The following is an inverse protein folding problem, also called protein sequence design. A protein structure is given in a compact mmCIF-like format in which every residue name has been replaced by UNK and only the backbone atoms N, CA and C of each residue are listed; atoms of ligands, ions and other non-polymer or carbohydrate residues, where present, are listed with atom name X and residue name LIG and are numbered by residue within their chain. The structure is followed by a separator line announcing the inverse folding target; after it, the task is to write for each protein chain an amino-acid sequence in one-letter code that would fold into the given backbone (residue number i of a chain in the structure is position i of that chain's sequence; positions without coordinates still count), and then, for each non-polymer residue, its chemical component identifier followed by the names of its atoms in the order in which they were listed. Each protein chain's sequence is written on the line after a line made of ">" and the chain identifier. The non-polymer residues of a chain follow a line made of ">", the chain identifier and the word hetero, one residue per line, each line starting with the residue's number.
data_IF_223069385524
#
_entry.id   IF_223069385524
#
_cell.length_a   1.000
_cell.length_b   1.000
_cell.length_c   1.000
_cell.angle_alpha   90.00
_cell.angle_beta   90.00
_cell.angle_gamma   90.00
#
_symmetry.space_group_name_H-M   'P 1'
#
loop_
_entity.id
_entity.type
_entity.pdbx_description
1 polymer ?
#
# COMPACT_ATOMS: atom_id res chain seq x y z
N UNK A 1 -3.43 -52.56 -13.09
CA UNK A 1 -2.89 -51.63 -13.41
C UNK A 1 -3.26 -50.52 -12.31
N UNK A 2 -2.59 -49.83 -11.73
CA UNK A 2 -2.22 -49.09 -10.56
C UNK A 2 -2.46 -47.66 -11.01
N UNK A 3 -3.97 -46.98 -10.61
CA UNK A 3 -3.82 -45.25 -10.86
C UNK A 3 -2.84 -44.96 -10.51
N UNK A 4 -2.05 -44.00 -11.54
CA UNK A 4 -1.18 -42.57 -11.22
C UNK A 4 -2.02 -41.89 -10.40
N UNK A 5 -1.70 -41.41 -9.38
CA UNK A 5 -2.24 -40.22 -8.83
C UNK A 5 -1.31 -39.58 -9.25
N UNK A 6 -1.59 -38.36 -9.89
CA UNK A 6 -1.15 -36.87 -10.51
C UNK A 6 -0.86 -36.03 -8.94
N UNK A 7 0.11 -36.09 -8.86
CA UNK A 7 0.47 -34.40 -7.82
C UNK A 7 0.56 -33.20 -8.03
N UNK A 8 0.10 -32.39 -8.03
CA UNK A 8 0.53 -30.72 -8.86
C UNK A 8 1.00 -30.09 -7.48
N UNK A 9 2.06 -30.89 -7.53
CA UNK A 9 3.45 -29.90 -6.71
C UNK A 9 3.34 -28.26 -6.73
N UNK A 10 3.43 -28.23 -7.94
CA UNK A 10 3.52 -26.52 -8.52
C UNK A 10 2.60 -25.57 -7.35
N UNK A 11 1.05 -26.06 -7.47
CA UNK A 11 0.19 -24.94 -6.82
C UNK A 11 -0.03 -25.18 -5.07
N UNK A 12 0.77 -26.62 -4.88
CA UNK A 12 0.80 -26.95 -3.32
C UNK A 12 2.04 -25.90 -2.70
N UNK A 13 3.42 -25.63 -3.18
CA UNK A 13 3.97 -24.32 -2.94
C UNK A 13 3.71 -23.17 -3.22
N UNK A 14 3.24 -22.95 -4.44
CA UNK A 14 2.32 -21.01 -4.33
C UNK A 14 1.24 -20.67 -3.27
N UNK A 15 0.81 -22.15 -3.19
CA UNK A 15 -0.67 -21.29 -2.16
C UNK A 15 0.01 -21.19 -0.90
N UNK A 16 0.99 -22.06 -0.14
CA UNK A 16 1.67 -21.63 0.78
C UNK A 16 2.47 -20.67 0.97
N UNK A 17 3.01 -19.71 -0.29
CA UNK A 17 3.75 -18.80 -0.51
C UNK A 17 2.80 -17.72 -0.05
N UNK A 18 1.41 -17.84 -1.44
CA UNK A 18 0.71 -17.08 -1.03
C UNK A 18 -0.33 -16.67 0.47
N UNK A 19 -0.09 -17.12 1.53
CA UNK A 19 -0.65 -17.50 2.95
C UNK A 19 0.59 -16.55 3.64
N UNK A 20 1.81 -16.93 3.14
CA UNK A 20 2.47 -16.10 4.58
C UNK A 20 2.81 -14.81 3.85
N UNK A 21 2.81 -14.57 2.17
CA UNK A 21 2.72 -12.96 1.67
C UNK A 21 1.87 -12.19 2.42
N UNK A 22 0.37 -12.94 2.41
CA UNK A 22 -0.73 -12.08 3.34
C UNK A 22 -0.43 -11.74 4.46
N UNK A 23 -0.14 -12.84 5.32
CA UNK A 23 0.20 -12.67 6.69
C UNK A 23 1.27 -11.48 6.88
N UNK A 24 1.96 -11.62 6.28
CA UNK A 24 3.61 -9.91 6.07
C UNK A 24 2.85 -8.90 5.90
N UNK A 25 2.31 -9.34 4.75
CA UNK A 25 0.96 -8.00 4.42
C UNK A 25 0.05 -7.19 4.90
N UNK A 26 -0.28 -8.27 6.22
CA UNK A 26 -1.05 -7.41 7.11
C UNK A 26 -0.34 -7.06 8.45
N UNK A 27 0.78 -7.73 9.08
CA UNK A 27 1.56 -7.45 9.58
C UNK A 27 2.11 -5.67 9.22
N UNK A 28 2.56 -5.63 8.18
CA UNK A 28 3.32 -4.44 7.54
C UNK A 28 2.53 -3.32 7.77
N UNK A 29 0.62 -3.62 7.65
CA UNK A 29 0.23 -2.43 7.46
C UNK A 29 -0.29 -2.50 9.12
N UNK A 30 -0.07 -3.34 10.34
CA UNK A 30 -0.19 -3.21 11.64
C UNK A 30 0.87 -2.03 12.14
N UNK A 31 2.22 -2.39 10.97
CA UNK A 31 3.51 -2.09 11.78
C UNK A 31 3.87 -0.40 11.02
N UNK A 32 2.99 -0.09 9.94
CA UNK A 32 2.81 1.27 9.21
C UNK A 32 3.68 1.36 8.36
N UNK A 33 4.59 0.11 8.28
CA UNK A 33 6.18 0.09 7.41
C UNK A 33 5.32 -0.46 5.74
N UNK A 34 5.47 0.58 5.20
CA UNK A 34 5.43 0.69 3.41
C UNK A 34 6.90 -0.20 2.79
N UNK A 35 6.53 -1.12 2.30
CA UNK A 35 7.42 -2.23 1.26
C UNK A 35 7.16 -2.39 0.14
N UNK A 36 8.79 -1.70 -1.14
CA UNK A 36 8.48 -2.35 -2.26
C UNK A 36 9.28 -3.32 -2.52
N UNK A 37 8.43 -3.74 -3.47
CA UNK A 37 9.80 -5.05 -4.41
C UNK A 37 9.94 -4.17 -5.27
N UNK A 38 11.22 -4.17 -5.40
CA UNK A 38 11.63 -3.42 -7.28
C UNK A 38 11.87 -5.05 -7.71
N UNK A 39 11.82 -5.03 -8.78
CA UNK A 39 11.82 -6.37 -10.33
C UNK A 39 12.10 -5.51 -11.38
N UNK A 40 12.68 -6.30 -12.31
CA UNK A 40 13.69 -5.94 -13.71
C UNK A 40 14.18 -6.99 -13.86
N UNK A 41 14.82 -6.47 -15.17
CA UNK A 41 15.81 -7.30 -15.72
C UNK A 41 17.34 -7.29 -15.16
N UNK A 42 18.44 -8.18 -14.88
CA UNK A 42 19.58 -7.66 -14.52
C UNK A 42 19.82 -6.24 -15.63
N UNK A 43 21.09 -5.15 -14.61
CA UNK A 43 21.32 -3.92 -15.35
C UNK A 43 20.05 -3.01 -15.47
N UNK A 44 18.92 -2.79 -15.53
CA UNK A 44 17.59 -2.15 -15.51
C UNK A 44 18.27 -1.00 -14.69
N UNK A 45 18.95 -0.86 -13.78
CA UNK A 45 19.11 0.18 -12.72
C UNK A 45 18.59 0.47 -11.33
N UNK A 46 17.83 -0.82 -10.79
CA UNK A 46 17.67 -0.80 -9.64
C UNK A 46 18.57 0.07 -8.33
N UNK A 47 19.24 -0.44 -8.24
CA UNK A 47 20.73 0.22 -7.70
C UNK A 47 20.69 1.64 -7.75
N UNK A 48 20.79 1.51 -8.90
CA UNK A 48 20.93 3.34 -9.17
C UNK A 48 19.75 3.96 -8.78
N UNK A 49 18.29 3.42 -9.12
CA UNK A 49 17.35 4.19 -8.61
C UNK A 49 17.20 4.79 -6.75
N UNK A 50 17.44 3.82 -6.31
CA UNK A 50 17.86 3.74 -5.28
C UNK A 50 18.61 5.05 -4.59
N UNK A 51 19.84 4.67 -5.02
CA UNK A 51 20.87 6.14 -4.59
C UNK A 51 20.41 7.24 -5.18
N UNK A 52 19.42 7.62 -6.06
CA UNK A 52 18.50 8.63 -6.19
C UNK A 52 17.90 9.37 -5.45
N UNK A 53 17.07 8.22 -5.01
CA UNK A 53 15.81 7.99 -3.89
C UNK A 53 15.74 8.27 -2.51
N UNK A 54 17.07 7.52 -1.67
CA UNK A 54 17.70 7.33 -0.42
C UNK A 54 17.59 8.79 -0.36
N UNK A 55 18.79 9.59 -0.61
CA UNK A 55 19.06 10.99 -0.17
C UNK A 55 18.02 11.63 -0.34
N UNK A 56 16.63 11.97 -0.97
CA UNK A 56 15.57 12.66 -1.40
C UNK A 56 14.69 12.30 -0.21
N UNK A 57 14.80 11.21 0.31
CA UNK A 57 13.61 10.65 1.29
C UNK A 57 14.38 10.08 2.87
N UNK A 58 15.31 9.97 2.92
CA UNK A 58 15.84 9.44 4.53
C UNK A 58 15.80 10.58 5.66
N UNK A 59 15.70 12.08 5.13
CA UNK A 59 15.48 13.09 6.59
C UNK A 59 13.80 12.78 6.85
N UNK A 60 13.02 12.45 5.74
CA UNK A 60 11.36 12.58 6.06
C UNK A 60 11.03 10.96 6.63
N UNK A 61 11.55 10.14 6.38
CA UNK A 61 11.52 8.53 6.45
C UNK A 61 12.64 7.86 7.07
N UNK A 62 12.65 7.11 8.02
CA UNK A 62 13.24 5.91 8.35
C UNK A 62 13.41 4.73 7.46
N UNK A 63 14.58 4.72 6.72
CA UNK A 63 14.44 3.58 5.18
C UNK A 63 15.11 2.27 5.92
N UNK A 64 15.28 1.23 5.09
CA UNK A 64 15.79 -0.10 4.82
C UNK A 64 15.53 0.24 3.93
N UNK A 65 16.68 -1.51 3.69
CA UNK A 65 16.86 -1.63 2.40
C UNK A 65 17.46 -3.07 2.59
N UNK A 66 16.49 -3.98 1.68
CA UNK A 66 16.84 -5.54 1.91
C UNK A 66 17.48 -5.81 0.34
N UNK A 67 18.51 -6.21 0.00
CA UNK A 67 19.44 -6.91 -1.36
C UNK A 67 19.57 -8.14 -1.28
N UNK A 68 18.59 -8.35 -2.24
CA UNK A 68 18.65 -10.21 -2.63
C UNK A 68 19.61 -10.07 -3.89
N UNK A 69 20.50 -10.67 -3.92
CA UNK A 69 21.34 -10.94 -5.29
C UNK A 69 21.91 -12.40 -5.02
N UNK A 70 22.82 -13.05 -6.21
CA UNK A 70 22.94 -14.57 -5.92
C UNK A 70 23.81 -14.65 -4.84
N UNK A 71 25.07 -13.84 -5.44
CA UNK A 71 26.09 -13.95 -4.66
C UNK A 71 26.84 -12.81 -4.83
N UNK A 72 26.78 -11.72 -4.85
CA UNK A 72 27.17 -10.75 -4.99
C UNK A 72 27.37 -9.17 -4.03
N UNK A 73 27.86 -9.02 -3.03
CA UNK A 73 27.72 -7.60 -1.89
C UNK A 73 27.52 -5.90 -2.62
N UNK A 74 28.12 -6.15 -3.21
CA UNK A 74 28.53 -4.29 -4.46
C UNK A 74 27.36 -3.83 -4.42
N UNK A 75 26.11 -4.34 -4.69
CA UNK A 75 25.04 -3.34 -4.14
C UNK A 75 24.70 -3.22 -2.77
N UNK A 76 24.88 -3.76 -2.00
CA UNK A 76 24.70 -3.59 -0.73
C UNK A 76 25.44 -2.58 -0.13
N UNK A 77 26.79 -2.80 -0.57
CA UNK A 77 27.93 -1.74 0.11
C UNK A 77 27.72 -0.60 -0.10
N UNK A 78 27.44 -0.21 -1.95
CA UNK A 78 27.17 1.39 -2.08
C UNK A 78 25.65 1.74 -1.67
N UNK A 79 24.46 1.16 -1.43
CA UNK A 79 23.31 1.37 -0.92
C UNK A 79 24.00 1.64 0.82
N UNK A 80 24.81 0.90 1.30
CA UNK A 80 24.95 1.51 2.90
C UNK A 80 25.86 2.62 3.09
N UNK A 81 26.39 3.03 2.12
CA UNK A 81 26.86 4.20 1.88
C UNK A 81 26.00 5.62 2.04
N UNK A 82 24.90 5.64 1.66
CA UNK A 82 24.17 6.57 2.16
C UNK A 82 23.67 6.70 3.89
N UNK A 83 23.82 5.81 3.98
CA UNK A 83 23.73 5.84 6.07
C UNK A 83 21.98 5.03 6.18
N UNK A 84 21.54 4.33 5.26
CA UNK A 84 20.59 3.64 5.43
C UNK A 84 20.74 1.76 6.19
N UNK A 85 19.96 1.50 6.78
CA UNK A 85 20.11 0.39 7.23
C UNK A 85 20.16 -0.71 5.67
N UNK A 86 20.89 -1.68 5.74
CA UNK A 86 20.76 -2.69 4.59
C UNK A 86 21.31 -3.88 5.11
N UNK A 87 20.21 -4.58 4.64
CA UNK A 87 20.73 -6.31 4.99
C UNK A 87 20.83 -6.64 3.34
N UNK A 88 21.91 -8.01 3.24
CA UNK A 88 21.68 -8.82 2.44
C UNK A 88 21.34 -10.17 2.11
N UNK A 89 20.32 -10.39 1.43
CA UNK A 89 19.67 -11.67 1.35
C UNK A 89 20.80 -12.19 0.14
N UNK A 90 21.19 -13.23 0.75
CA UNK A 90 21.84 -14.40 -0.15
C UNK A 90 20.89 -15.58 -0.84
N UNK A 91 20.14 -15.25 -2.12
CA UNK A 91 19.59 -16.38 -2.33
C UNK A 91 19.53 -18.06 -2.49
N UNK A 92 21.11 -17.75 -2.60
CA UNK A 92 21.89 -19.25 -2.56
C UNK A 92 21.32 -20.16 -3.97
N UNK A 93 21.22 -18.94 -4.93
CA UNK A 93 21.21 -19.62 -6.05
C UNK A 93 19.91 -19.62 -6.85
N UNK A 94 18.79 -19.09 -6.26
CA UNK A 94 17.32 -18.67 -6.56
C UNK A 94 17.28 -17.73 -7.46
N UNK A 95 16.81 -17.93 -8.10
CA UNK A 95 16.58 -16.69 -9.31
C UNK A 95 15.40 -15.20 -8.71
N UNK A 96 14.28 -15.74 -7.96
CA UNK A 96 13.52 -14.59 -6.77
C UNK A 96 14.02 -14.78 -5.57
N UNK A 97 13.16 -13.81 -5.07
CA UNK A 97 12.82 -14.30 -3.38
C UNK A 97 11.11 -14.42 -3.25
N UNK A 98 10.86 -15.61 -2.42
CA UNK A 98 9.71 -15.40 -2.01
C UNK A 98 9.13 -15.15 -0.93
N UNK A 99 8.06 -15.00 -0.11
CA UNK A 99 7.53 -14.80 0.91
C UNK A 99 8.46 -15.25 2.29
N UNK A 100 8.59 -16.29 2.24
CA UNK A 100 9.58 -16.69 3.22
C UNK A 100 10.98 -16.23 3.13
N UNK A 101 11.89 -15.69 2.42
CA UNK A 101 13.01 -14.98 2.59
C UNK A 101 12.96 -13.62 2.84
N UNK A 102 11.71 -12.86 2.12
CA UNK A 102 11.27 -11.37 2.75
C UNK A 102 10.97 -11.53 4.11
N UNK A 103 10.55 -12.44 4.64
CA UNK A 103 9.84 -12.80 6.14
C UNK A 103 11.37 -12.36 7.02
N UNK A 104 12.27 -13.33 6.51
CA UNK A 104 13.17 -13.65 7.02
C UNK A 104 14.55 -12.18 7.20
N UNK A 105 14.33 -11.53 6.06
CA UNK A 105 14.94 -9.79 5.42
C UNK A 105 14.05 -9.27 6.68
N UNK A 106 12.72 -8.91 6.58
CA UNK A 106 12.11 -8.24 7.45
C UNK A 106 12.34 -8.25 8.90
N UNK A 107 12.63 -9.37 9.74
CA UNK A 107 13.19 -9.85 10.60
C UNK A 107 14.07 -9.92 11.21
N UNK A 108 15.47 -9.75 10.44
CA UNK A 108 16.50 -9.67 10.55
C UNK A 108 17.05 -8.29 10.51
N UNK A 109 16.38 -7.28 9.42
CA UNK A 109 16.62 -5.94 9.25
C UNK A 109 16.06 -4.91 10.74
N UNK A 110 14.95 -5.89 11.36
CA UNK A 110 13.93 -5.49 12.48
C UNK A 110 13.06 -4.13 11.54
N UNK A 111 12.16 -4.65 10.67
CA UNK A 111 11.14 -4.06 9.83
C UNK A 111 10.37 -2.81 10.59
N UNK A 112 9.92 -3.17 11.82
CA UNK A 112 9.12 -2.44 12.71
C UNK A 112 9.38 -0.58 13.05
N UNK A 113 10.95 -0.77 12.95
CA UNK A 113 11.65 0.33 13.27
C UNK A 113 12.04 1.11 11.24
N UNK A 114 11.54 0.82 10.73
CA UNK A 114 11.44 1.87 9.01
C UNK A 114 9.73 1.91 9.06
N UNK A 115 10.11 3.09 8.36
CA UNK A 115 8.77 3.44 7.54
C UNK A 115 8.67 2.99 6.08
N UNK A 116 9.79 2.80 5.50
CA UNK A 116 9.91 2.18 4.44
C UNK A 116 10.96 1.53 4.25
N UNK A 117 10.85 0.17 3.55
CA UNK A 117 11.67 -0.40 3.19
C UNK A 117 11.43 -1.32 1.69
N UNK A 118 12.89 -0.72 0.76
CA UNK A 118 13.06 -1.37 -0.32
C UNK A 118 13.79 -2.73 -0.39
N UNK A 119 12.98 -3.75 -0.95
CA UNK A 119 13.71 -5.14 -1.23
C UNK A 119 14.19 -4.84 -2.82
N UNK A 120 15.23 -4.92 -3.06
CA UNK A 120 16.10 -4.85 -4.12
C UNK A 120 15.80 -6.68 -4.51
N UNK A 121 15.00 -6.89 -5.56
CA UNK A 121 14.83 -8.18 -5.95
C UNK A 121 15.86 -8.58 -7.35
N UNK A 122 16.13 -10.00 -7.42
CA UNK A 122 16.57 -10.21 -8.58
C UNK A 122 16.57 -10.01 -9.44
N UNK A 123 17.72 -9.92 -10.39
CA UNK A 123 17.26 -9.18 -11.65
C UNK A 123 17.02 -9.94 -12.70
N UNK A 124 15.60 -10.54 -12.54
CA UNK A 124 14.95 -11.50 -13.78
C UNK A 124 13.26 -11.28 -13.65
N UNK A 125 12.92 -11.00 -15.49
CA UNK A 125 11.33 -10.44 -15.49
C UNK A 125 10.52 -12.16 -15.48
N UNK A 126 10.89 -13.01 -15.32
CA UNK A 126 10.48 -14.55 -15.12
C UNK A 126 9.90 -14.76 -13.96
N UNK A 127 10.86 -15.06 -13.33
CA UNK A 127 10.36 -15.98 -11.99
C UNK A 127 10.41 -14.98 -10.71
N UNK A 128 10.23 -13.81 -10.50
CA UNK A 128 9.64 -12.74 -9.38
C UNK A 128 8.77 -12.66 -9.74
N UNK A 129 7.68 -12.91 -11.13
CA UNK A 129 6.23 -12.39 -11.17
C UNK A 129 5.46 -13.82 -10.34
N UNK A 130 6.21 -14.88 -10.34
CA UNK A 130 5.30 -15.90 -10.31
C UNK A 130 5.28 -15.99 -8.66
N UNK A 131 5.97 -15.30 -8.00
CA UNK A 131 5.74 -15.35 -6.29
C UNK A 131 5.39 -13.83 -5.86
N UNK A 132 4.74 -14.03 -4.41
CA UNK A 132 4.68 -13.16 -4.08
C UNK A 132 5.37 -12.88 -2.87
N UNK A 133 5.72 -10.92 -2.56
CA UNK A 133 6.89 -11.17 -1.39
C UNK A 133 6.27 -10.81 0.37
N UNK A 134 4.99 -10.42 -0.69
CA UNK A 134 4.20 -9.75 1.01
C UNK A 134 4.36 -8.36 0.57
N UNK A 135 4.77 -7.44 -0.15
CA UNK A 135 5.10 -6.12 -0.28
C UNK A 135 4.17 -5.47 -0.87
N UNK A 136 4.09 -4.14 0.09
CA UNK A 136 2.76 -3.25 -0.11
C UNK A 136 2.85 -2.96 -1.41
N UNK A 137 4.09 -2.45 -2.60
CA UNK A 137 3.60 -2.56 -3.93
C UNK A 137 4.79 -3.08 -4.56
N UNK A 138 4.20 -3.94 -5.65
CA UNK A 138 5.23 -4.08 -7.05
C UNK A 138 5.81 -3.03 -7.62
N UNK A 139 6.97 -2.72 -7.93
CA UNK A 139 7.54 -2.01 -8.54
C UNK A 139 8.40 -2.32 -9.83
N UNK A 140 8.02 -2.50 -11.01
CA UNK A 140 8.82 -2.96 -12.25
C UNK A 140 9.66 -1.80 -12.94
N UNK A 141 11.00 -1.93 -13.11
CA UNK A 141 11.70 -1.25 -13.63
C UNK A 141 11.97 -1.87 -15.22
N UNK A 142 11.62 -1.81 -16.24
CA UNK A 142 11.94 -1.70 -17.59
C UNK A 142 13.52 -0.64 -18.15
N UNK A 143 13.95 -0.94 -18.76
CA UNK A 143 15.02 0.56 -19.25
C UNK A 143 15.01 0.51 -20.58
N UNK A 144 14.76 1.56 -21.54
CA UNK A 144 15.09 1.73 -22.56
C UNK A 144 15.98 0.72 -23.26
N UNK A 145 17.36 0.54 -23.21
CA UNK A 145 18.00 -0.10 -24.43
C UNK A 145 17.58 -2.14 -23.88
N UNK A 146 16.30 -2.15 -23.23
CA UNK A 146 15.61 -3.19 -23.36
C UNK A 146 14.75 -3.43 -24.22
N UNK A 147 14.24 -2.71 -24.46
CA UNK A 147 13.63 -2.95 -26.00
C UNK A 147 11.64 -2.91 -25.46
N UNK A 148 10.89 -2.29 -26.35
CA UNK A 148 9.38 -1.81 -26.03
C UNK A 148 8.78 -2.84 -26.43
N UNK A 149 9.28 -3.83 -26.48
CA UNK A 149 8.65 -5.33 -26.91
C UNK A 149 8.44 -6.38 -25.96
N UNK A 150 8.70 -5.70 -24.29
CA UNK A 150 8.67 -6.68 -23.35
C UNK A 150 7.49 -6.89 -23.09
N UNK A 151 6.57 -5.94 -22.86
CA UNK A 151 4.80 -6.31 -22.48
C UNK A 151 4.44 -7.52 -23.02
N UNK A 152 5.08 -7.40 -24.31
CA UNK A 152 4.61 -8.64 -25.11
C UNK A 152 4.64 -10.51 -25.11
N UNK A 153 6.46 -10.29 -24.31
CA UNK A 153 7.21 -11.36 -23.89
C UNK A 153 6.89 -11.65 -22.28
N UNK A 154 6.68 -10.95 -21.25
CA UNK A 154 6.77 -11.02 -20.22
C UNK A 154 5.59 -10.67 -19.35
N UNK A 155 4.37 -10.90 -20.08
CA UNK A 155 3.17 -10.20 -19.96
C UNK A 155 2.78 -10.61 -18.47
N UNK A 156 3.27 -11.36 -17.71
CA UNK A 156 2.61 -11.93 -16.17
C UNK A 156 3.23 -10.62 -15.27
N UNK A 157 4.93 -10.24 -15.51
CA UNK A 157 5.55 -9.14 -15.52
C UNK A 157 4.84 -7.72 -15.05
N UNK A 158 4.20 -7.56 -16.09
CA UNK A 158 3.70 -6.47 -16.35
C UNK A 158 2.44 -6.54 -15.36
N UNK A 159 1.78 -7.50 -15.39
CA UNK A 159 -0.21 -7.49 -14.86
C UNK A 159 0.50 -7.61 -13.41
N UNK A 160 1.50 -8.51 -12.74
CA UNK A 160 1.59 -8.43 -11.27
C UNK A 160 2.20 -7.04 -10.55
N UNK A 161 3.13 -5.89 -11.48
CA UNK A 161 3.00 -4.62 -10.74
C UNK A 161 2.10 -3.79 -10.54
N UNK A 162 2.24 -3.23 -9.84
CA UNK A 162 1.57 -2.01 -9.59
C UNK A 162 1.78 -0.77 -9.92
N UNK A 163 3.04 -0.55 -10.08
CA UNK A 163 4.46 0.61 -10.66
C UNK A 163 5.45 0.12 -11.64
N UNK A 164 5.46 0.63 -13.05
CA UNK A 164 6.08 0.69 -14.21
C UNK A 164 7.22 1.84 -14.13
N UNK A 165 8.69 1.84 -13.83
CA UNK A 165 9.56 2.93 -14.20
C UNK A 165 10.28 2.08 -15.26
N UNK A 166 9.77 3.60 -16.66
CA UNK A 166 10.41 3.73 -17.77
C UNK A 166 12.25 3.96 -17.15
N UNK A 167 13.03 3.06 -17.26
CA UNK A 167 14.49 3.64 -16.72
C UNK A 167 15.30 3.89 -17.91
N UNK A 168 16.87 4.78 -17.44
CA UNK A 168 17.37 5.08 -18.76
C UNK A 168 17.14 5.79 -19.90
N UNK A 169 15.49 6.94 -19.85
CA UNK A 169 15.37 7.45 -20.90
C UNK A 169 15.98 8.83 -21.13
N UNK A 170 17.49 9.17 -20.71
CA UNK A 170 18.31 9.36 -20.96
C UNK A 170 19.10 8.71 -22.71
N UNK A 171 18.76 7.51 -22.80
CA UNK A 171 18.72 6.66 -24.05
C UNK A 171 17.73 7.02 -25.34
N UNK A 172 16.66 7.52 -25.27
CA UNK A 172 15.61 7.68 -25.94
C UNK A 172 15.62 8.15 -26.93
N UNK A 173 16.55 9.60 -27.54
CA UNK A 173 17.04 10.38 -28.26
C UNK A 173 17.83 9.01 -29.45
N UNK A 174 18.41 8.15 -28.84
CA UNK A 174 19.07 6.99 -29.46
C UNK A 174 18.89 5.83 -29.54
N UNK A 175 17.38 5.70 -29.34
CA UNK A 175 17.37 4.59 -29.50
C UNK A 175 15.98 4.40 -30.45
N UNK A 176 15.92 2.92 -31.04
CA UNK A 176 14.28 2.70 -31.89
C UNK A 176 13.37 2.40 -30.42
N UNK A 177 13.24 2.55 -29.68
CA UNK A 177 12.07 2.35 -28.47
C UNK A 177 10.96 3.46 -28.51
N UNK A 178 9.77 2.57 -28.80
CA UNK A 178 8.54 3.68 -28.73
C UNK A 178 8.08 3.75 -27.35
N UNK A 179 8.27 4.48 -26.68
CA UNK A 179 7.24 4.62 -25.61
C UNK A 179 5.52 4.61 -25.46
N UNK A 180 5.23 5.51 -26.45
CA UNK A 180 3.49 5.29 -26.98
C UNK A 180 3.36 4.18 -27.01
N UNK A 181 4.08 3.21 -27.90
CA UNK A 181 3.82 1.88 -28.22
C UNK A 181 3.91 0.78 -26.71
N UNK A 182 4.55 1.14 -26.41
CA UNK A 182 5.30 0.68 -25.09
C UNK A 182 3.69 0.77 -24.00
N UNK A 183 3.27 2.15 -23.69
CA UNK A 183 2.04 2.11 -22.67
C UNK A 183 1.11 1.43 -23.38
N UNK A 184 0.43 1.56 -24.63
CA UNK A 184 -0.20 1.11 -25.39
C UNK A 184 -0.19 -0.46 -24.99
N UNK A 185 0.83 -1.08 -24.86
CA UNK A 185 0.92 -2.62 -24.60
C UNK A 185 0.57 -2.91 -23.43
N UNK A 186 1.09 -1.97 -22.57
CA UNK A 186 0.99 -2.06 -20.89
C UNK A 186 -0.10 -1.58 -20.37
N UNK A 187 -0.50 -0.98 -20.68
CA UNK A 187 -1.96 -0.37 -20.81
C UNK A 187 -3.57 -1.55 -20.79
N UNK A 188 -2.87 -2.95 -21.83
CA UNK A 188 -3.40 -3.61 -22.44
C UNK A 188 -3.59 -4.84 -21.23
N UNK A 189 -2.44 -4.69 -20.31
CA UNK A 189 -2.44 -5.85 -19.65
C UNK A 189 -2.60 -5.55 -18.16
N UNK A 190 -1.99 -4.51 -17.82
CA UNK A 190 -2.95 -3.42 -16.66
C UNK A 190 -3.50 -2.23 -16.76
N UNK A 191 -4.75 -2.21 -16.57
CA UNK A 191 -5.40 -1.11 -17.07
C UNK A 191 -5.22 0.20 -15.49
N UNK A 192 -4.50 1.31 -15.96
CA UNK A 192 -4.19 2.18 -14.92
C UNK A 192 -3.10 1.98 -13.93
N UNK A 193 -2.35 1.35 -14.35
CA UNK A 193 -0.98 0.96 -14.00
C UNK A 193 -0.07 2.24 -13.95
N UNK A 194 0.51 2.96 -12.87
CA UNK A 194 1.26 4.01 -12.74
C UNK A 194 2.58 3.98 -13.27
N UNK A 195 2.87 5.04 -14.47
CA UNK A 195 4.29 4.71 -14.79
C UNK A 195 4.61 6.01 -14.55
N UNK A 196 6.06 5.59 -14.56
CA UNK A 196 7.05 7.00 -14.32
C UNK A 196 8.34 6.69 -14.97
N UNK A 197 8.55 7.86 -16.11
CA UNK A 197 9.83 7.89 -16.65
C UNK A 197 10.88 8.34 -16.06
N UNK A 198 12.15 7.90 -16.04
CA UNK A 198 13.15 7.85 -15.09
C UNK A 198 14.37 7.89 -15.91
N UNK A 199 15.86 8.88 -15.27
CA UNK A 199 16.80 8.92 -15.43
C UNK A 199 17.28 8.65 -14.58
N UNK A 200 18.19 7.98 -13.88
CA UNK A 200 19.24 7.85 -12.54
C UNK A 200 20.63 8.76 -13.17
N UNK A 201 20.78 9.30 -14.27
CA UNK A 201 22.00 9.80 -14.78
C UNK A 201 21.57 11.21 -14.42
N UNK A 202 20.50 12.09 -15.68
CA UNK A 202 20.03 12.98 -15.36
C UNK A 202 19.19 13.88 -14.23
N UNK A 203 18.41 12.54 -13.60
CA UNK A 203 17.68 13.06 -12.35
C UNK A 203 16.44 13.19 -13.19
N UNK A 204 16.27 13.07 -14.18
CA UNK A 204 14.78 13.25 -15.05
C UNK A 204 13.94 11.96 -14.24
N UNK A 205 12.33 12.60 -13.99
CA UNK A 205 11.60 11.25 -13.55
C UNK A 205 11.69 11.35 -11.93
N UNK A 206 12.76 11.59 -11.32
CA UNK A 206 13.07 11.34 -9.80
C UNK A 206 12.24 11.98 -9.26
N UNK A 207 11.87 13.11 -8.98
CA UNK A 207 11.08 14.07 -8.23
C UNK A 207 9.62 13.58 -7.85
N UNK A 208 9.40 12.81 -9.44
CA UNK A 208 7.60 12.51 -9.33
C UNK A 208 7.78 11.47 -8.99
N UNK A 209 9.24 10.30 -9.42
CA UNK A 209 8.87 9.19 -8.92
C UNK A 209 8.66 9.40 -6.86
N UNK A 210 9.89 9.86 -6.30
CA UNK A 210 9.95 10.65 -5.36
C UNK A 210 8.28 10.92 -4.69
N UNK A 211 8.33 12.07 -5.47
CA UNK A 211 6.35 12.84 -4.52
C UNK A 211 5.43 11.48 -4.43
N UNK A 212 5.39 10.27 -5.53
CA UNK A 212 4.58 9.63 -5.51
C UNK A 212 4.85 8.72 -4.17
N UNK A 213 5.95 8.64 -4.12
CA UNK A 213 6.54 7.35 -2.88
C UNK A 213 6.00 8.23 -1.78
N UNK A 214 6.36 9.63 -1.56
CA UNK A 214 6.21 10.17 0.02
C UNK A 214 4.60 10.22 0.45
N UNK A 215 4.26 10.41 -0.86
CA UNK A 215 2.17 10.37 -0.92
C UNK A 215 1.45 8.92 -0.73
N UNK A 216 2.60 7.57 -0.96
CA UNK A 216 1.92 6.77 -0.36
C UNK A 216 2.25 6.07 0.78
N UNK A 217 3.35 6.42 1.37
CA UNK A 217 3.84 6.25 2.69
C UNK A 217 2.79 7.18 3.77
N UNK A 218 2.77 8.26 3.55
CA UNK A 218 1.77 9.18 4.13
C UNK A 218 0.90 9.07 4.21
N UNK A 219 -0.07 8.20 3.48
CA UNK A 219 -1.23 7.67 2.85
C UNK A 219 -1.72 6.12 4.22
N UNK A 220 -0.11 5.43 4.28
CA UNK A 220 -0.38 4.32 4.96
C UNK A 220 -0.55 4.74 6.37
N UNK A 221 0.90 5.35 6.78
CA UNK A 221 1.07 6.38 8.27
C UNK A 221 -0.59 6.98 8.45
N UNK A 222 -0.84 7.88 7.62
CA UNK A 222 -2.59 8.83 8.30
C UNK A 222 -3.70 7.10 8.54
N UNK A 223 -3.49 6.67 7.81
CA UNK A 223 -4.55 5.47 7.98
C UNK A 223 -4.30 4.87 8.98
N UNK A 224 -3.16 4.57 10.06
CA UNK A 224 -2.52 4.05 10.89
C UNK A 224 -2.79 4.51 11.93
N UNK A 225 -3.68 5.83 12.40
CA UNK A 225 -3.58 7.12 12.87
C UNK A 225 -4.81 6.51 13.51
N UNK A 226 -4.68 5.47 14.74
CA UNK A 226 -6.22 4.97 15.48
C UNK A 226 -6.34 5.55 16.78
N UNK A 227 -6.40 6.36 16.65
CA UNK A 227 -7.17 7.60 17.95
C UNK A 227 -8.02 8.40 17.46
N UNK A 228 -9.30 7.53 17.03
CA UNK A 228 -10.39 8.30 16.91
C UNK A 228 -11.04 9.03 18.33
N UNK A 229 -10.93 10.28 18.53
CA UNK A 229 -12.07 10.59 19.88
C UNK A 229 -13.21 10.89 19.32
N UNK A 230 -13.81 9.87 19.51
CA UNK A 230 -15.51 10.28 19.43
C UNK A 230 -16.56 10.46 20.44
N UNK A 231 -16.98 11.88 20.32
CA UNK A 231 -17.60 12.63 21.59
C UNK A 231 -19.28 12.71 21.34
N UNK A 232 -20.08 11.56 21.36
CA UNK A 232 -21.23 11.61 21.19
C UNK A 232 -22.39 12.72 22.02
N UNK A 233 -22.69 13.83 21.66
CA UNK A 233 -23.90 14.50 22.59
C UNK A 233 -25.00 14.33 22.17
N UNK A 234 -25.82 13.88 23.12
CA UNK A 234 -27.60 13.44 22.72
C UNK A 234 -28.12 14.68 23.91
N UNK A 235 -28.84 15.33 22.69
CA UNK A 235 -29.55 16.50 23.66
C UNK A 235 -31.31 15.66 23.44
N UNK A 236 -32.10 15.26 24.74
CA UNK A 236 -33.37 14.82 24.42
C UNK A 236 -34.05 15.98 24.77
N UNK A 237 -35.09 16.35 24.15
CA UNK A 237 -35.83 17.85 24.25
C UNK A 237 -36.06 17.69 25.57
N UNK A 238 -35.76 17.01 26.49
CA UNK A 238 -36.64 16.89 28.31
C UNK A 238 -35.61 16.48 29.20
N UNK A 239 -34.52 16.44 28.89
CA UNK A 239 -33.68 15.89 29.91
C UNK A 239 -31.90 16.31 29.10
N UNK A 240 -31.49 17.28 30.08
CA UNK A 240 -29.66 17.36 29.36
C UNK A 240 -29.18 16.88 30.62
N UNK A 241 -28.43 15.77 29.94
CA UNK A 241 -27.44 15.08 30.23
C UNK A 241 -26.24 14.78 29.23
N UNK A 242 -25.12 14.25 30.01
CA UNK A 242 -23.78 14.40 29.18
C UNK A 242 -23.15 12.94 29.28
N UNK A 243 -22.56 12.49 28.57
CA UNK A 243 -21.67 11.36 28.85
C UNK A 243 -20.65 11.27 27.50
N UNK A 244 -19.62 10.91 28.49
CA UNK A 244 -17.86 10.92 27.58
C UNK A 244 -17.56 9.47 27.67
N UNK A 245 -16.97 9.22 26.52
CA UNK A 245 -16.32 7.83 26.46
C UNK A 245 -15.16 7.73 25.34
N UNK A 246 -14.00 7.58 26.13
CA UNK A 246 -12.89 7.60 24.92
C UNK A 246 -13.01 6.18 24.18
N UNK A 247 -13.22 5.86 23.36
CA UNK A 247 -12.87 4.42 22.42
C UNK A 247 -11.59 4.53 22.00
N UNK A 248 -10.92 3.58 22.22
CA UNK A 248 -9.98 2.89 21.12
C UNK A 248 -9.89 1.94 20.33
N UNK A 249 -10.02 2.04 18.88
CA UNK A 249 -10.41 1.24 18.33
C UNK A 249 -9.40 0.55 16.67
N UNK A 250 -9.68 -0.92 16.87
CA UNK A 250 -8.27 -1.46 15.78
C UNK A 250 -9.47 -1.85 14.43
N UNK A 251 -10.13 -1.43 13.22
CA UNK A 251 -10.97 -1.61 12.45
C UNK A 251 -12.05 -2.44 12.17
N UNK A 252 -13.16 -2.57 11.55
CA UNK A 252 -13.26 -1.84 10.35
C UNK A 252 -15.17 -1.31 10.10
N UNK A 253 -14.97 -0.25 9.85
CA UNK A 253 -17.02 0.46 9.46
C UNK A 253 -16.98 1.46 11.02
N UNK A 254 -17.91 2.52 10.82
CA UNK A 254 -18.41 3.72 11.81
C UNK A 254 -19.43 3.06 12.10
N UNK A 255 -20.28 2.28 11.10
CA UNK A 255 -21.62 1.23 11.69
C UNK A 255 -21.67 0.36 12.32
N UNK A 256 -20.50 -0.37 12.68
CA UNK A 256 -20.27 -1.39 13.87
C UNK A 256 -19.86 -0.58 15.02
N UNK A 257 -18.72 0.57 14.62
CA UNK A 257 -18.56 1.56 16.06
C UNK A 257 -19.98 1.76 16.70
N UNK A 258 -20.82 2.47 16.48
CA UNK A 258 -22.03 3.02 16.66
C UNK A 258 -23.17 2.05 17.22
N UNK A 259 -22.80 0.89 17.01
CA UNK A 259 -23.31 -0.15 17.70
C UNK A 259 -23.06 -1.17 18.99
N UNK A 260 -21.64 -0.64 19.24
CA UNK A 260 -20.60 -0.99 19.81
C UNK A 260 -20.59 -0.15 21.34
N UNK A 261 -21.33 1.25 21.15
CA UNK A 261 -21.58 2.28 22.02
C UNK A 261 -22.50 1.92 22.19
N UNK A 262 -22.66 2.03 24.02
CA UNK A 262 -24.00 2.11 24.53
C UNK A 262 -24.04 3.46 24.81
N UNK A 263 -25.72 3.69 25.24
CA UNK A 263 -26.32 4.80 26.00
C UNK A 263 -27.02 4.53 27.50
N UNK A 264 -26.55 5.19 28.33
CA UNK A 264 -26.36 5.34 29.86
C UNK A 264 -28.16 3.98 30.49
N UNK A 265 -28.88 4.38 29.36
CA UNK A 265 -30.05 2.92 29.57
C UNK A 265 -29.77 1.67 28.97
N UNK A 266 -28.50 1.64 28.18
CA UNK A 266 -28.68 0.17 28.06
C UNK A 266 -28.20 -0.16 26.73
N UNK A 267 -29.22 0.93 25.70
CA UNK A 267 -29.26 0.62 24.34
C UNK A 267 -28.25 0.77 23.25
N UNK A 268 -27.85 0.41 22.03
CA UNK A 268 -26.72 0.57 21.62
C UNK A 268 -27.18 2.28 20.72
N UNK A 269 -26.25 2.72 20.78
CA UNK A 269 -26.11 4.28 19.55
C UNK A 269 -27.05 4.24 18.51
N UNK A 270 -26.50 3.00 17.83
CA UNK A 270 -27.25 2.08 16.62
C UNK A 270 -28.84 2.16 16.82
N UNK A 271 -29.34 1.54 17.49
CA UNK A 271 -30.85 1.48 17.95
C UNK A 271 -31.50 2.61 18.27
N UNK A 272 -30.64 3.77 19.07
CA UNK A 272 -31.07 5.29 19.35
C UNK A 272 -30.95 6.02 18.35
N UNK A 273 -30.01 6.04 17.35
CA UNK A 273 -29.42 6.94 15.88
C UNK A 273 -30.40 6.82 14.88
N UNK A 274 -30.96 5.01 14.72
CA UNK A 274 -31.03 4.74 13.53
C UNK A 274 -32.82 4.03 13.84
N UNK A 275 -33.50 4.64 12.84
CA UNK A 275 -35.19 4.34 12.12
C UNK A 275 -34.99 2.36 12.12
N UNK A 276 -35.90 2.11 11.71
CA UNK A 276 -36.54 0.98 11.09
C UNK A 276 -36.24 0.76 10.14
N UNK A 277 -36.17 1.66 9.16
CA UNK A 277 -35.64 2.13 7.89
C UNK A 277 -34.27 2.02 7.19
N UNK A 278 -33.78 2.62 8.49
CA UNK A 278 -32.06 2.70 8.26
C UNK A 278 -31.68 3.84 8.23
N UNK A 279 -32.28 4.86 8.40
CA UNK A 279 -32.39 6.46 8.54
C UNK A 279 -31.60 7.00 9.47
N UNK A 280 -31.00 7.76 9.53
CA UNK A 280 -31.02 8.97 11.16
C UNK A 280 -31.94 9.70 11.34
N UNK A 281 -32.32 9.51 12.64
CA UNK A 281 -33.21 10.13 13.68
C UNK A 281 -32.96 11.68 13.90
N UNK A 282 -33.89 12.87 13.41
CA UNK A 282 -33.62 14.08 13.27
C UNK A 282 -33.12 14.68 14.52
N UNK A 283 -33.45 14.28 15.29
CA UNK A 283 -33.17 14.95 16.85
C UNK A 283 -32.00 14.89 17.96
N UNK A 284 -30.63 14.35 16.69
CA UNK A 284 -29.61 13.76 17.72
C UNK A 284 -28.48 14.99 17.09
N UNK A 285 -27.24 15.68 17.62
CA UNK A 285 -26.30 16.05 17.34
C UNK A 285 -24.64 15.05 17.45
N UNK A 286 -23.90 14.52 16.64
CA UNK A 286 -22.75 14.01 16.56
C UNK A 286 -21.64 14.84 16.59
N UNK A 287 -20.88 14.29 17.36
CA UNK A 287 -19.19 15.49 17.57
C UNK A 287 -18.43 14.31 17.35
N UNK A 288 -17.19 14.85 16.82
CA UNK A 288 -16.18 13.79 16.16
C UNK A 288 -15.45 14.79 16.49
N UNK A 289 -14.22 14.32 17.40
CA UNK A 289 -12.66 15.11 17.43
C UNK A 289 -13.22 16.98 17.91
N UNK A 290 -14.37 17.09 19.07
CA UNK A 290 -14.44 18.21 19.52
C UNK A 290 -14.89 19.14 18.41
N UNK A 291 -15.60 18.59 17.23
CA UNK A 291 -16.01 19.52 15.98
C UNK A 291 -17.09 18.69 15.75
N UNK A 292 -18.67 19.31 15.42
CA UNK A 292 -19.77 19.17 15.00
C UNK A 292 -19.72 18.73 13.88
N UNK A 293 -20.16 17.51 13.62
CA UNK A 293 -20.18 17.05 12.20
C UNK A 293 -21.07 18.26 11.20
N UNK A 294 -20.56 19.57 10.37
CA UNK A 294 -21.66 19.72 10.19
C UNK A 294 -22.10 19.94 8.63
N UNK A 295 -23.71 19.84 8.27
CA UNK A 295 -23.81 20.14 6.70
C UNK A 295 -23.00 20.65 6.38
N UNK A 296 -22.12 20.56 5.25
CA UNK A 296 -21.29 20.95 3.96
C UNK A 296 -20.25 20.28 3.13
N UNK A 297 -19.91 19.27 4.17
CA UNK A 297 -19.18 17.85 3.41
C UNK A 297 -20.10 16.62 4.17
N UNK A 298 -21.22 16.31 2.80
CA UNK A 298 -21.45 14.67 2.52
C UNK A 298 -20.30 13.98 3.20
N UNK A 299 -20.29 13.60 4.47
CA UNK A 299 -19.18 12.20 4.38
C UNK A 299 -19.77 10.76 3.89
N UNK A 300 -19.80 11.02 2.25
CA UNK A 300 -19.47 9.64 1.71
C UNK A 300 -18.57 9.09 2.21
N UNK A 301 -18.97 7.64 2.81
CA UNK A 301 -17.65 6.98 3.11
C UNK A 301 -18.24 5.87 2.34
N UNK A 302 -17.27 5.68 0.88
CA UNK A 302 -17.79 4.21 0.74
C UNK A 302 -17.25 3.06 1.58
N UNK A 303 -17.99 2.44 1.50
CA UNK A 303 -17.78 0.92 2.04
C UNK A 303 -17.19 -0.32 0.83
N UNK A 304 -16.57 -0.88 1.33
CA UNK A 304 -15.81 -2.20 0.07
C UNK A 304 -16.84 -2.81 -0.19
N UNK A 305 -18.35 -2.88 0.11
CA UNK A 305 -19.14 -3.51 -0.90
C UNK A 305 -20.18 -2.81 -1.70
N UNK A 306 -19.81 -1.51 -1.81
CA UNK A 306 -20.37 -0.61 -2.81
C UNK A 306 -21.75 0.05 -2.74
N UNK A 307 -21.71 -0.39 -0.73
CA UNK A 307 -23.02 0.96 0.02
C UNK A 307 -22.22 1.84 0.08
N UNK A 308 -23.10 3.35 0.28
CA UNK A 308 -23.17 4.41 0.18
C UNK A 308 -23.78 4.81 2.07
N UNK A 309 -23.03 5.30 2.78
CA UNK A 309 -23.97 5.99 3.79
C UNK A 309 -23.86 7.72 3.34
N UNK A 310 -25.02 8.18 3.65
CA UNK A 310 -25.42 9.52 3.87
C UNK A 310 -25.67 9.54 4.78
N UNK A 311 -24.31 10.61 6.07
CA UNK A 311 -25.25 11.23 6.91
C UNK A 311 -25.53 12.33 6.45
N UNK A 312 -27.31 12.81 6.79
CA UNK A 312 -27.53 14.02 7.03
C UNK A 312 -28.07 14.81 8.12
N UNK A 313 -27.99 16.15 8.48
CA UNK A 313 -28.64 16.51 9.34
C UNK A 313 -28.86 17.89 9.25
N UNK A 314 -30.27 17.99 8.42
CA UNK A 314 -30.99 19.01 8.84
C UNK A 314 -31.08 20.06 9.73
N UNK A 315 -30.52 21.28 10.08
CA UNK A 315 -30.73 22.31 10.66
C UNK A 315 -32.21 22.84 10.26
N UNK A 316 -32.70 23.15 10.78
CA UNK A 316 -33.99 24.42 10.73
C UNK A 316 -34.29 24.96 12.14
N UNK A 317 -33.81 26.27 12.43
CA UNK A 317 -34.48 26.90 13.14
C UNK A 317 -35.56 27.50 12.88
N UNK A 318 -36.55 27.52 13.36
CA UNK A 318 -37.74 28.72 13.08
C UNK A 318 -38.30 28.86 14.53
N UNK A 319 -38.01 29.90 15.13
CA UNK A 319 -38.66 30.74 16.30
C UNK A 319 -40.03 30.88 15.55
N UNK A 320 -40.96 30.69 16.45
CA UNK A 320 -42.31 31.34 16.68
C UNK A 320 -42.03 32.40 18.08
N UNK A 321 -42.26 33.84 18.26
CA UNK A 321 -43.53 34.49 17.53
C UNK A 321 -43.69 34.17 15.67
#
# INVERSE_FOLDING_TARGET
>A
MGEIKLIEVKEGILSENDAIAQQLREKLKNDCTFVINLMSSPGAGKTSLLLRTIPRLKDKFKIGVIEADIDSMVDAEKIRETGVGVIQLRTGGFCHLDATMVKSGLEAIGSSNFDLIFIENVGNLVCPAEFDTGATRNVMLLSVPEGDDKPLKYPLMFTVSDVLIISKVDYLGSSDFDLSLLKERVFKLKPGIKIFEVSSKTGEGIDQWVSWLEEEVSILKSTSVKELNVTAMMAVREMVGWSQKKLNFSGNTLAQLIREITTIDGQSLYSVLIDEEGAVKKDYMVWLNNRPVKEQHSLEIPLQNGDRVLLTSMIKFSAGG
#
